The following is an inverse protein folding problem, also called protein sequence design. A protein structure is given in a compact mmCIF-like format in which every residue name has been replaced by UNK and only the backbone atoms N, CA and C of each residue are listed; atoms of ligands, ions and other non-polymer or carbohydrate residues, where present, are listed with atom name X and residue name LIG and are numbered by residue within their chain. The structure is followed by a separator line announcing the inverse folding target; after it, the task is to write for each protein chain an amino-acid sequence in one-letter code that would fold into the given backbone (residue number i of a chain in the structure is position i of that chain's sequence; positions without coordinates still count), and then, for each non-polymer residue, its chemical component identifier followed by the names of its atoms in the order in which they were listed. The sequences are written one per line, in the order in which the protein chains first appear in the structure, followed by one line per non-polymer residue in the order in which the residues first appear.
data_IF_837050759287
#
_entry.id   IF_837050759287
#
_cell.length_a   1.000
_cell.length_b   1.000
_cell.length_c   1.000
_cell.angle_alpha   90.00
_cell.angle_beta   90.00
_cell.angle_gamma   90.00
#
_symmetry.space_group_name_H-M   'P 1'
#
loop_
_entity.id
_entity.type
_entity.pdbx_description
1 polymer ?
#
# COMPACT_ATOMS: atom_id res chain seq x y z
N UNK A 1 -1.43 60.28 -2.51
CA UNK A 1 -3.16 59.56 -2.90
C UNK A 1 -3.48 58.24 -3.21
N UNK A 2 -3.27 57.87 -2.09
CA UNK A 2 -4.57 56.64 -1.36
C UNK A 2 -5.69 55.99 -2.68
N UNK A 3 -5.90 54.76 -2.45
CA UNK A 3 -6.18 53.69 -1.15
C UNK A 3 -5.82 52.59 -1.22
N UNK A 4 -5.79 52.06 -0.07
CA UNK A 4 -5.92 50.63 0.90
C UNK A 4 -7.06 50.42 1.31
N UNK A 5 -7.44 49.16 1.38
CA UNK A 5 -8.54 49.19 1.53
C UNK A 5 -8.53 47.77 2.63
N UNK A 6 -8.37 47.67 3.90
CA UNK A 6 -8.60 47.72 5.00
C UNK A 6 -9.67 46.19 5.63
N UNK A 7 -9.33 45.23 5.87
CA UNK A 7 -10.13 44.37 6.13
C UNK A 7 -10.07 44.00 7.97
N UNK A 8 -11.85 43.96 8.34
CA UNK A 8 -11.80 44.31 9.76
C UNK A 8 -11.52 42.76 10.82
N UNK A 9 -10.47 42.87 11.98
CA UNK A 9 -10.96 41.37 12.61
C UNK A 9 -11.85 41.54 14.04
N UNK A 10 -12.41 40.64 13.98
CA UNK A 10 -13.56 40.15 14.82
C UNK A 10 -13.09 39.48 16.65
N UNK A 11 -13.57 40.49 17.12
CA UNK A 11 -13.11 40.57 18.85
C UNK A 11 -13.90 39.17 19.47
N UNK A 12 -13.40 38.03 19.63
CA UNK A 12 -13.89 37.46 20.50
C UNK A 12 -13.78 37.61 22.29
N UNK A 13 -14.44 37.93 22.72
CA UNK A 13 -14.63 38.64 24.30
C UNK A 13 -14.68 36.98 25.56
N UNK A 14 -13.19 37.22 26.02
CA UNK A 14 -13.26 36.06 27.69
C UNK A 14 -14.20 36.40 28.13
N UNK A 15 -15.21 35.68 28.52
CA UNK A 15 -16.20 35.73 29.52
C UNK A 15 -15.89 34.58 30.69
N UNK A 16 -15.17 34.53 32.11
CA UNK A 16 -15.66 33.71 33.41
C UNK A 16 -16.60 33.98 33.92
N UNK A 17 -17.12 32.67 34.72
CA UNK A 17 -17.84 32.41 35.59
C UNK A 17 -17.94 31.46 35.82
N UNK A 18 -17.30 30.81 36.63
CA UNK A 18 -17.08 29.48 37.66
C UNK A 18 -18.46 29.40 38.17
N UNK A 19 -19.08 28.31 38.86
CA UNK A 19 -19.60 28.00 39.75
C UNK A 19 -20.09 26.25 40.40
N UNK A 20 -19.54 25.78 40.93
CA UNK A 20 -20.00 25.03 42.08
C UNK A 20 -20.60 23.21 41.02
N UNK A 21 -19.68 22.20 41.45
CA UNK A 21 -19.73 20.92 41.71
C UNK A 21 -21.19 20.27 42.49
N UNK A 22 -22.24 19.37 42.14
CA UNK A 22 -22.91 19.00 42.62
C UNK A 22 -22.76 17.14 42.77
N UNK A 23 -22.71 16.29 43.01
CA UNK A 23 -22.95 15.07 42.27
C UNK A 23 -24.34 14.24 42.87
N UNK A 24 -25.17 13.87 41.86
CA UNK A 24 -26.40 13.28 42.53
C UNK A 24 -26.60 12.07 41.29
N UNK A 25 -25.97 10.81 41.49
CA UNK A 25 -26.77 9.46 40.65
C UNK A 25 -27.82 9.08 41.25
N UNK A 26 -28.82 9.29 40.56
CA UNK A 26 -30.17 8.52 41.08
C UNK A 26 -29.87 7.36 39.94
N UNK A 27 -30.06 5.74 40.29
CA UNK A 27 -31.09 4.56 39.96
C UNK A 27 -32.10 5.01 38.94
N UNK A 28 -32.72 4.12 37.90
CA UNK A 28 -33.53 3.22 37.58
C UNK A 28 -33.23 2.53 35.92
N UNK A 29 -33.13 1.43 36.43
CA UNK A 29 -33.30 0.07 35.27
C UNK A 29 -34.89 -0.28 35.20
N UNK A 30 -35.11 -0.78 34.31
CA UNK A 30 -36.28 -1.78 33.89
C UNK A 30 -35.73 -2.79 32.72
N UNK A 31 -36.04 -3.74 32.83
CA UNK A 31 -35.90 -4.35 31.67
C UNK A 31 -37.31 -5.15 31.28
N UNK A 32 -37.22 -5.80 29.92
CA UNK A 32 -38.72 -6.41 29.66
C UNK A 32 -38.70 -7.88 29.16
N UNK A 33 -39.53 -8.56 29.87
CA UNK A 33 -40.18 -10.14 29.54
C UNK A 33 -38.97 -11.00 29.63
N UNK A 34 -39.71 -11.71 29.93
CA UNK A 34 -39.77 -13.40 30.43
C UNK A 34 -39.71 -14.41 29.55
N UNK A 35 -39.19 -15.36 28.87
CA UNK A 35 -39.28 -16.44 27.99
C UNK A 35 -38.91 -17.63 29.39
N UNK A 36 -40.03 -18.42 29.46
CA UNK A 36 -39.66 -20.03 30.34
C UNK A 36 -39.27 -20.66 29.29
N UNK A 37 -38.35 -21.40 30.07
CA UNK A 37 -38.18 -23.25 30.23
C UNK A 37 -37.09 -24.03 31.41
N UNK A 38 -37.46 -25.19 31.39
CA UNK A 38 -37.68 -26.06 32.81
C UNK A 38 -36.20 -26.28 33.15
N UNK A 39 -36.19 -26.37 34.85
CA UNK A 39 -35.29 -26.59 35.56
C UNK A 39 -35.09 -28.14 35.77
N UNK A 40 -33.72 -28.54 35.92
CA UNK A 40 -33.33 -29.97 36.12
C UNK A 40 -32.47 -29.47 37.33
N UNK A 41 -32.85 -30.62 38.73
CA UNK A 41 -32.44 -30.89 39.68
C UNK A 41 -30.87 -30.51 39.88
N UNK A 42 -30.58 -29.83 41.49
CA UNK A 42 -29.00 -29.71 41.65
C UNK A 42 -28.77 -30.84 42.56
N UNK A 43 -27.44 -31.71 42.23
CA UNK A 43 -26.61 -32.79 43.18
C UNK A 43 -25.92 -31.74 43.56
N UNK A 44 -25.98 -31.84 45.11
CA UNK A 44 -25.27 -31.22 46.33
C UNK A 44 -23.86 -31.71 45.68
N UNK A 45 -23.05 -30.45 46.20
CA UNK A 45 -21.84 -29.82 45.89
C UNK A 45 -21.28 -30.20 47.16
N UNK A 46 -20.15 -31.11 47.54
CA UNK A 46 -19.66 -30.74 49.34
C UNK A 46 -18.78 -29.36 49.62
N UNK A 47 -19.03 -29.18 51.03
CA UNK A 47 -18.30 -27.83 51.69
C UNK A 47 -16.76 -27.57 51.21
N UNK A 48 -16.77 -26.48 50.33
CA UNK A 48 -14.91 -26.25 50.16
C UNK A 48 -14.62 -25.03 50.90
N UNK A 49 -13.82 -25.20 51.54
CA UNK A 49 -13.33 -24.34 52.39
C UNK A 49 -13.03 -22.79 52.09
N UNK A 50 -13.56 -22.00 52.86
CA UNK A 50 -13.11 -20.23 52.78
C UNK A 50 -12.34 -19.85 52.39
N UNK A 51 -11.16 -20.56 52.90
CA UNK A 51 -9.84 -19.95 52.28
C UNK A 51 -9.60 -20.67 50.87
N UNK A 52 -9.87 -21.28 49.82
CA UNK A 52 -10.27 -21.21 48.17
C UNK A 52 -10.29 -20.26 47.67
N UNK A 53 -11.96 -19.75 48.04
CA UNK A 53 -12.62 -18.65 47.46
C UNK A 53 -11.25 -17.31 47.10
N UNK A 54 -11.06 -16.78 48.28
CA UNK A 54 -9.94 -15.90 48.07
C UNK A 54 -8.98 -15.49 46.98
N UNK A 55 -8.12 -16.96 46.56
CA UNK A 55 -7.21 -17.20 45.88
C UNK A 55 -7.66 -17.21 44.61
N UNK A 56 -9.12 -18.36 44.75
CA UNK A 56 -9.95 -18.02 43.35
C UNK A 56 -10.49 -16.86 42.26
N UNK A 57 -10.93 -15.58 43.28
CA UNK A 57 -10.98 -14.32 43.01
C UNK A 57 -10.01 -13.56 42.55
N UNK A 58 -8.64 -13.70 43.52
CA UNK A 58 -7.40 -13.22 42.86
C UNK A 58 -6.91 -13.56 41.68
N UNK A 59 -6.82 -14.62 41.58
CA UNK A 59 -6.81 -15.01 40.36
C UNK A 59 -6.86 -14.65 38.96
N UNK A 60 -8.42 -15.00 39.15
CA UNK A 60 -9.95 -13.98 37.86
C UNK A 60 -9.53 -12.51 37.87
N UNK A 61 -9.01 -11.84 39.21
CA UNK A 61 -9.35 -10.41 38.92
C UNK A 61 -7.82 -9.92 38.21
N UNK A 62 -6.71 -10.88 38.82
CA UNK A 62 -5.24 -11.03 37.73
C UNK A 62 -5.23 -10.77 36.21
N UNK A 63 -6.32 -11.91 35.79
CA UNK A 63 -6.40 -12.46 34.43
C UNK A 63 -7.25 -11.80 33.56
N UNK A 64 -8.06 -10.96 34.44
CA UNK A 64 -8.81 -9.42 34.01
C UNK A 64 -8.10 -8.33 33.80
N UNK A 65 -7.27 -8.21 34.54
CA UNK A 65 -6.39 -7.06 34.68
C UNK A 65 -5.17 -6.98 33.69
N UNK A 66 -4.27 -7.95 33.49
CA UNK A 66 -3.32 -8.74 32.58
C UNK A 66 -4.21 -8.68 30.81
N UNK A 67 -5.73 -8.95 30.72
CA UNK A 67 -6.48 -8.97 29.56
C UNK A 67 -7.13 -7.50 29.29
N UNK A 68 -7.18 -6.75 29.81
CA UNK A 68 -7.51 -5.11 30.06
C UNK A 68 -6.10 -5.01 29.98
N UNK A 69 -5.09 -4.97 30.42
CA UNK A 69 -3.80 -4.70 29.69
C UNK A 69 -3.17 -5.06 28.48
N UNK A 70 -3.30 -6.69 28.07
CA UNK A 70 -3.69 -6.64 26.64
C UNK A 70 -4.39 -5.97 25.85
N UNK A 71 -5.38 -6.02 26.09
CA UNK A 71 -6.53 -5.10 25.29
C UNK A 71 -6.17 -3.78 24.54
N UNK A 72 -5.36 -3.01 25.71
CA UNK A 72 -5.05 -1.52 25.80
C UNK A 72 -3.30 -1.55 24.75
N UNK A 73 -2.97 -2.47 25.25
CA UNK A 73 -1.18 -2.87 23.79
C UNK A 73 -1.80 -2.90 22.96
N UNK A 74 -2.73 -3.68 22.58
CA UNK A 74 -3.10 -3.40 21.17
C UNK A 74 -3.96 -2.11 20.51
N UNK A 75 -3.98 -1.57 21.34
CA UNK A 75 -4.43 -0.30 20.95
C UNK A 75 -3.72 0.75 20.77
N UNK A 76 -1.94 0.41 20.69
CA UNK A 76 -0.83 1.14 20.54
C UNK A 76 -0.46 0.89 19.22
N UNK A 77 -1.15 0.27 18.37
CA UNK A 77 -0.63 0.31 16.55
C UNK A 77 -1.14 1.44 16.22
N UNK A 78 -0.17 2.73 16.47
CA UNK A 78 -0.70 4.04 15.44
C UNK A 78 -0.69 3.14 14.06
N UNK A 79 -1.89 3.03 13.17
CA UNK A 79 -1.69 3.33 12.10
C UNK A 79 -1.06 4.11 11.88
N UNK A 80 -0.12 3.89 10.98
CA UNK A 80 0.72 4.85 10.14
C UNK A 80 -0.06 5.72 9.27
N UNK A 81 -0.14 6.92 9.20
CA UNK A 81 -0.69 7.42 7.69
C UNK A 81 0.16 7.04 6.96
N UNK A 82 -0.29 6.65 5.50
CA UNK A 82 0.71 6.32 4.90
C UNK A 82 1.49 7.73 4.33
N UNK A 83 2.51 7.70 4.02
CA UNK A 83 3.18 9.22 3.34
C UNK A 83 2.98 9.22 1.80
N UNK A 84 2.45 8.17 1.70
CA UNK A 84 2.05 8.47 0.09
C UNK A 84 0.90 9.51 0.29
N UNK A 85 -0.22 9.22 1.12
CA UNK A 85 -1.08 9.83 0.97
C UNK A 85 -1.03 11.59 1.76
N UNK A 86 0.45 11.94 2.18
CA UNK A 86 0.74 13.10 2.86
C UNK A 86 2.02 13.72 1.93
N UNK A 87 1.45 15.26 1.52
CA UNK A 87 2.90 15.37 0.59
C UNK A 87 3.46 16.26 0.81
N UNK A 88 3.83 15.54 2.21
CA UNK A 88 5.11 16.07 3.08
C UNK A 88 5.65 15.32 3.91
N UNK A 89 6.99 15.56 3.97
CA UNK A 89 7.63 14.56 5.60
C UNK A 89 7.44 14.76 6.70
N UNK A 90 7.42 13.75 7.51
CA UNK A 90 7.50 13.53 8.81
C UNK A 90 9.11 12.70 9.04
N UNK A 91 9.79 13.23 9.72
CA UNK A 91 11.21 12.70 9.84
C UNK A 91 10.36 11.14 11.20
N UNK A 92 11.21 10.03 11.08
CA UNK A 92 11.48 9.05 11.52
C UNK A 92 12.52 8.01 11.54
N UNK A 93 12.52 7.13 12.57
CA UNK A 93 13.83 6.11 12.53
C UNK A 93 14.36 5.86 11.74
N UNK A 94 13.43 5.08 10.52
CA UNK A 94 13.14 4.34 9.14
C UNK A 94 13.49 5.42 8.12
N UNK A 95 13.50 6.82 8.15
CA UNK A 95 13.15 7.73 6.76
C UNK A 95 13.38 8.60 7.61
N UNK A 96 14.71 9.87 7.18
CA UNK A 96 14.78 10.94 7.93
C UNK A 96 16.04 11.38 6.80
N UNK A 97 15.96 12.66 7.11
CA UNK A 97 17.20 13.64 5.38
C UNK A 97 18.72 13.09 6.18
N UNK A 98 18.52 12.82 7.74
CA UNK A 98 20.18 12.51 8.54
C UNK A 98 20.47 11.42 8.08
N UNK A 99 20.10 10.29 7.68
CA UNK A 99 20.28 8.87 6.95
C UNK A 99 21.40 9.03 6.26
N UNK A 100 22.27 8.04 5.93
CA UNK A 100 23.58 7.99 4.83
C UNK A 100 23.07 7.14 4.23
N UNK A 101 22.65 7.92 2.69
CA UNK A 101 22.65 7.03 1.91
C UNK A 101 23.07 7.02 0.19
N UNK A 102 23.58 6.10 -0.06
CA UNK A 102 23.97 6.47 -1.65
C UNK A 102 23.62 5.37 -3.06
N UNK A 103 24.18 5.54 -3.87
CA UNK A 103 24.11 4.06 -4.81
C UNK A 103 25.15 3.38 -4.79
N UNK A 104 24.61 1.74 -4.85
CA UNK A 104 25.56 0.87 -4.44
C UNK A 104 26.72 0.56 -5.72
N UNK A 105 27.51 0.01 -5.90
CA UNK A 105 28.80 0.26 -6.52
C UNK A 105 28.04 -0.25 -8.15
N UNK A 106 27.51 -1.26 -8.32
CA UNK A 106 27.07 -2.01 -9.73
C UNK A 106 25.47 -0.68 -9.89
N UNK A 107 25.06 0.10 -9.00
CA UNK A 107 23.70 0.98 -9.71
C UNK A 107 24.52 2.18 -10.08
N UNK A 108 26.04 2.76 -9.61
CA UNK A 108 27.05 3.29 -9.89
C UNK A 108 26.58 3.86 -11.10
N UNK A 109 27.12 2.22 -11.67
CA UNK A 109 27.21 2.45 -12.93
C UNK A 109 26.27 2.26 -14.23
N UNK A 110 25.02 1.80 -13.91
CA UNK A 110 23.82 2.44 -14.34
C UNK A 110 23.33 3.96 -13.93
N UNK A 111 23.57 4.30 -13.03
CA UNK A 111 23.60 5.78 -12.55
C UNK A 111 24.20 6.80 -13.94
N UNK A 112 25.55 6.57 -14.14
CA UNK A 112 26.47 6.92 -15.42
C UNK A 112 25.62 6.73 -16.90
N UNK A 113 25.51 5.36 -16.77
CA UNK A 113 24.50 4.89 -18.00
C UNK A 113 23.09 5.87 -18.53
N UNK A 114 22.51 6.01 -17.08
CA UNK A 114 21.19 7.10 -17.41
C UNK A 114 21.71 8.19 -17.73
N UNK A 115 22.44 8.50 -17.73
CA UNK A 115 22.98 10.34 -17.27
C UNK A 115 23.42 10.67 -18.91
N UNK A 116 24.35 9.49 -19.36
CA UNK A 116 24.82 9.02 -20.64
C UNK A 116 23.64 9.78 -21.88
N UNK A 117 22.58 9.24 -21.60
CA UNK A 117 21.44 9.10 -22.43
C UNK A 117 20.66 10.55 -22.71
N UNK A 118 21.42 11.74 -21.80
CA UNK A 118 20.98 13.30 -21.72
C UNK A 118 22.20 14.12 -21.42
N UNK A 119 22.13 15.10 -22.69
CA UNK A 119 22.98 16.43 -22.75
C UNK A 119 23.29 16.77 -21.39
N UNK A 120 24.48 17.05 -21.55
CA UNK A 120 25.30 17.03 -20.15
C UNK A 120 25.02 18.63 -19.33
N UNK A 121 23.87 19.61 -19.31
CA UNK A 121 23.13 20.93 -19.03
C UNK A 121 21.44 20.45 -18.69
N UNK A 122 21.23 19.44 -19.46
CA UNK A 122 20.25 18.54 -18.93
C UNK A 122 19.92 17.47 -18.13
N UNK A 123 20.57 17.19 -17.61
CA UNK A 123 20.87 16.10 -16.21
C UNK A 123 19.59 15.94 -15.44
N UNK A 124 19.00 16.97 -15.24
CA UNK A 124 17.37 16.67 -14.63
C UNK A 124 16.93 16.05 -15.36
N UNK A 125 16.22 15.49 -16.46
CA UNK A 125 15.97 14.61 -17.39
C UNK A 125 16.24 13.10 -16.38
N UNK A 126 17.16 13.26 -16.05
CA UNK A 126 17.96 11.42 -15.38
C UNK A 126 16.72 11.08 -14.22
N UNK A 127 16.07 12.58 -13.31
CA UNK A 127 15.65 12.43 -12.00
C UNK A 127 14.50 11.20 -11.99
N UNK A 128 13.58 10.83 -13.14
CA UNK A 128 12.52 9.51 -13.27
C UNK A 128 13.59 8.56 -13.18
N UNK A 129 14.90 7.93 -13.96
CA UNK A 129 14.67 7.02 -14.18
C UNK A 129 15.92 6.61 -12.69
N UNK A 130 16.52 7.89 -12.64
CA UNK A 130 17.43 7.32 -11.17
C UNK A 130 16.81 7.41 -9.60
N UNK A 131 15.68 7.88 -9.72
CA UNK A 131 14.36 7.92 -8.43
C UNK A 131 14.13 6.63 -8.66
N UNK A 132 13.67 5.75 -10.00
CA UNK A 132 12.86 4.66 -10.09
C UNK A 132 14.27 3.70 -9.14
N UNK A 133 15.38 3.99 -10.03
CA UNK A 133 16.43 3.13 -9.42
C UNK A 133 16.82 3.11 -8.00
N UNK A 134 16.58 4.25 -7.97
CA UNK A 134 16.74 4.36 -5.92
C UNK A 134 15.84 3.79 -5.38
N UNK A 135 14.28 3.30 -5.93
CA UNK A 135 13.45 2.73 -5.42
C UNK A 135 13.78 1.52 -5.45
N UNK A 136 14.21 1.08 -6.60
CA UNK A 136 14.58 -0.58 -6.39
C UNK A 136 15.60 -0.64 -5.50
N UNK A 137 16.80 -0.30 -5.47
CA UNK A 137 17.72 -0.26 -4.13
C UNK A 137 17.25 -0.31 -2.97
N UNK A 138 16.48 0.23 -2.95
CA UNK A 138 15.84 0.56 -1.12
C UNK A 138 14.98 -0.24 -0.99
N UNK A 139 14.62 -1.13 -1.71
CA UNK A 139 13.31 -2.36 -1.57
C UNK A 139 11.99 -1.66 -1.37
N UNK A 140 11.53 -0.87 -2.54
CA UNK A 140 10.20 -0.51 -2.89
C UNK A 140 9.91 0.86 -3.10
N UNK A 141 10.63 1.46 -2.14
CA UNK A 141 10.56 2.74 -1.41
C UNK A 141 11.43 3.80 -1.21
N UNK A 142 11.10 5.31 -1.22
CA UNK A 142 12.31 6.07 -1.33
C UNK A 142 12.14 6.87 -0.36
N UNK A 143 12.93 6.81 1.02
CA UNK A 143 13.57 7.87 1.89
C UNK A 143 13.37 9.01 1.08
N UNK A 144 14.08 10.12 2.19
CA UNK A 144 13.94 11.59 1.96
C UNK A 144 15.54 11.29 1.47
N UNK A 145 16.54 11.03 2.07
CA UNK A 145 17.97 10.80 2.03
C UNK A 145 18.51 10.24 0.43
N UNK A 146 17.90 9.18 -0.08
CA UNK A 146 17.53 8.66 -1.01
C UNK A 146 17.00 9.74 -2.39
N UNK A 147 16.09 10.64 -2.24
CA UNK A 147 15.83 11.52 -2.76
C UNK A 147 16.91 12.69 -2.87
N UNK A 148 17.71 13.07 -1.62
CA UNK A 148 18.64 14.03 -1.48
C UNK A 148 20.08 14.02 -2.33
N UNK A 149 20.67 12.33 -2.19
CA UNK A 149 21.23 11.77 -2.84
C UNK A 149 21.37 11.55 -4.53
N UNK A 150 20.21 11.39 -5.17
CA UNK A 150 19.72 11.95 -6.67
C UNK A 150 19.85 13.21 -6.76
N UNK A 151 19.25 14.27 -6.10
CA UNK A 151 19.15 15.66 -5.69
C UNK A 151 20.98 16.17 -6.49
N UNK A 152 22.01 15.53 -5.38
CA UNK A 152 23.30 15.71 -5.26
C UNK A 152 23.81 14.95 -7.00
N UNK A 153 23.49 14.09 -7.62
CA UNK A 153 24.23 13.54 -8.18
C UNK A 153 23.66 14.27 -10.06
N UNK A 154 22.31 14.75 -9.88
CA UNK A 154 21.81 15.26 -10.97
C UNK A 154 22.24 16.79 -10.81
N UNK A 155 22.78 17.50 -9.95
CA UNK A 155 23.12 18.68 -9.84
C UNK A 155 22.10 20.00 -9.48
N UNK A 156 21.00 19.38 -9.04
CA UNK A 156 19.32 20.28 -8.52
C UNK A 156 19.23 20.48 -7.26
N UNK A 157 18.37 21.63 -7.19
CA UNK A 157 17.46 21.74 -5.57
C UNK A 157 16.95 20.54 -5.05
N UNK A 158 16.35 19.91 -3.97
CA UNK A 158 16.25 18.55 -3.71
C UNK A 158 14.76 18.79 -3.67
N UNK A 159 14.22 20.15 -3.24
CA UNK A 159 12.97 20.48 -3.74
C UNK A 159 12.26 20.12 -5.19
N UNK A 160 13.18 19.93 -6.15
CA UNK A 160 12.39 19.59 -7.62
C UNK A 160 12.35 18.00 -7.79
N UNK A 161 13.43 17.54 -6.56
CA UNK A 161 13.04 15.70 -6.76
C UNK A 161 12.26 15.55 -6.07
N UNK A 162 11.37 16.30 -4.47
CA UNK A 162 10.75 15.88 -4.25
C UNK A 162 9.45 15.98 -4.80
N UNK A 163 9.02 17.81 -5.85
CA UNK A 163 7.93 17.22 -6.79
C UNK A 163 7.95 16.31 -7.13
N UNK A 164 9.18 15.92 -8.16
CA UNK A 164 8.73 14.52 -9.14
C UNK A 164 8.34 13.36 -8.20
N UNK A 165 8.99 13.19 -6.88
CA UNK A 165 8.95 11.63 -6.08
C UNK A 165 7.34 11.85 -5.60
N UNK A 166 6.56 13.41 -5.47
CA UNK A 166 5.58 13.20 -5.06
C UNK A 166 4.20 13.22 -5.96
N UNK A 167 4.86 13.49 -6.85
CA UNK A 167 3.60 13.56 -8.35
C UNK A 167 3.56 12.37 -9.09
N UNK A 168 4.36 11.49 -9.32
CA UNK A 168 4.47 10.52 -9.95
C UNK A 168 4.00 8.91 -8.85
N UNK A 169 2.34 8.73 -9.43
CA UNK A 169 1.81 7.78 -8.34
C UNK A 169 3.11 6.15 -8.06
N UNK A 170 4.06 5.82 -9.03
CA UNK A 170 4.78 4.63 -8.95
C UNK A 170 6.13 4.95 -7.98
N UNK A 171 5.94 6.32 -7.79
CA UNK A 171 7.13 6.34 -6.58
C UNK A 171 6.65 6.20 -5.00
N UNK A 172 7.16 5.37 -4.45
CA UNK A 172 6.39 4.76 -3.10
C UNK A 172 7.70 6.09 -1.97
N UNK A 173 6.57 6.66 -1.35
CA UNK A 173 7.62 7.32 0.00
C UNK A 173 7.01 6.81 1.15
N UNK A 174 6.67 5.60 1.19
CA UNK A 174 6.30 4.54 2.85
C UNK A 174 6.91 3.06 1.80
N UNK A 175 7.79 2.37 3.18
CA UNK A 175 7.52 1.03 2.88
C UNK A 175 6.26 0.46 2.23
N UNK A 176 6.27 -0.68 1.29
CA UNK A 176 5.10 -1.39 0.89
C UNK A 176 5.18 -2.97 1.17
N UNK A 177 6.44 -3.65 1.82
CA UNK A 177 6.54 -4.20 1.75
C UNK A 177 7.49 -5.31 -0.12
N UNK A 178 7.74 -6.12 0.48
CA UNK A 178 8.32 -7.60 -0.99
C UNK A 178 7.91 -6.91 -2.27
N UNK A 179 6.85 -7.31 -1.86
CA UNK A 179 5.79 -7.54 -3.43
C UNK A 179 4.84 -6.48 -3.33
N UNK A 180 4.65 -5.65 -4.12
CA UNK A 180 3.73 -4.14 -4.63
C UNK A 180 2.26 -4.81 -5.12
N UNK A 181 0.99 -5.46 -5.03
CA UNK A 181 0.33 -5.66 -5.73
C UNK A 181 -0.88 -4.62 -6.06
N UNK A 182 -0.57 -4.29 -7.41
CA UNK A 182 -1.28 -3.28 -8.05
C UNK A 182 -2.66 -3.26 -8.72
N UNK A 183 -3.38 -3.11 -8.17
CA UNK A 183 -5.34 -3.39 -8.97
C UNK A 183 -5.52 -2.94 -9.83
N UNK A 184 -6.17 -2.79 -10.89
CA UNK A 184 -6.17 -1.85 -11.84
C UNK A 184 -7.85 -1.46 -11.45
N UNK A 185 -8.03 -0.09 -10.88
CA UNK A 185 -9.54 0.28 -10.85
C UNK A 185 -10.54 0.70 -11.41
N UNK A 186 -9.86 1.51 -12.67
CA UNK A 186 -10.32 2.10 -13.64
C UNK A 186 -11.70 1.24 -14.70
N UNK A 187 -12.46 2.35 -15.25
CA UNK A 187 -14.02 1.73 -16.04
C UNK A 187 -13.46 0.34 -16.44
N UNK A 188 -12.66 0.09 -17.40
CA UNK A 188 -12.72 -1.60 -18.13
C UNK A 188 -12.75 -2.37 -17.54
N UNK A 189 -11.19 -2.39 -16.11
CA UNK A 189 -11.22 -3.32 -15.29
C UNK A 189 -12.76 -3.63 -14.54
N UNK A 190 -13.21 -2.43 -14.06
CA UNK A 190 -13.80 -1.98 -12.86
C UNK A 190 -15.65 -3.28 -13.69
N UNK A 191 -15.67 -2.68 -14.53
CA UNK A 191 -16.95 -4.11 -15.16
C UNK A 191 -16.67 -5.16 -15.58
N UNK A 192 -15.28 -5.57 -15.73
CA UNK A 192 -14.51 -6.66 -15.81
C UNK A 192 -14.28 -7.51 -14.28
N UNK A 193 -14.80 -7.28 -13.50
CA UNK A 193 -14.86 -7.37 -11.97
C UNK A 193 -13.45 -7.37 -10.98
N UNK A 194 -12.89 -6.03 -11.67
CA UNK A 194 -11.82 -6.19 -10.61
C UNK A 194 -12.08 -5.70 -9.39
N UNK A 195 -13.37 -5.21 -8.79
CA UNK A 195 -13.26 -4.61 -7.29
C UNK A 195 -13.73 -6.01 -6.29
N UNK A 196 -13.52 -7.25 -7.25
CA UNK A 196 -13.85 -8.70 -6.51
C UNK A 196 -12.83 -9.19 -6.66
N UNK A 197 -11.81 -8.88 -7.41
CA UNK A 197 -10.08 -8.97 -7.09
C UNK A 197 -9.41 -8.52 -6.17
N UNK A 198 -10.12 -7.26 -6.04
CA UNK A 198 -9.29 -6.11 -4.89
C UNK A 198 -9.93 -6.72 -3.29
N UNK A 199 -10.81 -7.30 -3.53
CA UNK A 199 -11.39 -7.99 -2.25
C UNK A 199 -11.12 -8.61 -1.57
N UNK A 200 -11.15 -9.68 -3.03
CA UNK A 200 -10.24 -11.17 -2.64
C UNK A 200 -8.78 -11.12 -2.01
N UNK A 201 -8.30 -10.10 -2.31
CA UNK A 201 -6.87 -9.86 -2.49
C UNK A 201 -6.70 -9.44 -0.56
N UNK A 202 -7.37 -7.99 -0.32
CA UNK A 202 -7.46 -8.00 1.07
C UNK A 202 -8.09 -8.88 1.78
N UNK A 203 -9.28 -9.22 1.89
CA UNK A 203 -9.84 -10.18 3.00
C UNK A 203 -8.58 -11.67 2.93
N UNK A 204 -7.94 -11.88 1.69
CA UNK A 204 -7.38 -12.94 2.13
C UNK A 204 -6.07 -12.68 2.77
N UNK A 205 -5.27 -11.15 2.43
CA UNK A 205 -4.13 -11.15 2.81
C UNK A 205 -4.51 -10.29 4.49
N UNK A 206 -5.47 -10.24 4.63
CA UNK A 206 -6.10 -9.47 6.12
C UNK A 206 -5.65 -8.08 6.58
N UNK A 207 -5.08 -6.97 5.22
CA UNK A 207 -4.65 -6.07 5.27
C UNK A 207 -5.51 -4.63 4.61
N UNK A 208 -5.90 -3.72 5.13
CA UNK A 208 -5.97 -2.51 4.41
C UNK A 208 -5.73 -2.11 2.79
N UNK A 209 -6.47 -1.68 2.28
CA UNK A 209 -5.50 -0.73 1.13
C UNK A 209 -4.30 0.32 1.80
N UNK A 210 -3.27 -0.18 0.94
CA UNK A 210 -1.97 0.31 0.94
C UNK A 210 -1.17 -0.19 2.42
N UNK A 211 -1.65 -0.76 3.02
CA UNK A 211 -1.38 -1.93 4.36
C UNK A 211 -0.77 -2.48 4.08
N UNK A 212 0.80 -2.75 4.59
CA UNK A 212 1.55 -3.65 4.72
C UNK A 212 1.72 -4.58 5.37
N UNK A 213 1.47 -6.16 4.96
CA UNK A 213 0.89 -7.59 5.42
C UNK A 213 2.46 -7.47 6.95
N UNK A 214 1.54 -8.00 8.45
CA UNK A 214 2.96 -8.28 9.22
C UNK A 214 3.92 -8.90 9.02
N UNK A 215 4.11 -9.78 8.38
CA UNK A 215 5.08 -10.55 7.64
C UNK A 215 5.67 -9.69 6.40
N UNK A 216 5.80 -8.69 6.10
CA UNK A 216 6.45 -7.76 5.41
C UNK A 216 6.53 -7.62 4.08
N UNK A 217 5.58 -9.02 3.67
CA UNK A 217 5.56 -9.39 1.96
C UNK A 217 4.92 -8.46 1.08
N UNK A 218 3.54 -8.76 1.52
CA UNK A 218 2.62 -7.77 0.66
C UNK A 218 2.09 -6.49 0.76
N UNK A 219 1.47 -5.68 0.31
CA UNK A 219 0.47 -4.68 0.27
C UNK A 219 -0.02 -4.66 -0.90
N UNK A 220 -1.23 -4.13 -0.95
CA UNK A 220 -2.56 -3.89 -1.86
C UNK A 220 -2.57 -2.30 -2.40
N UNK A 221 -2.33 -2.11 -3.54
CA UNK A 221 -2.76 -0.67 -4.18
C UNK A 221 -3.45 -0.56 -5.04
N UNK A 222 -4.30 0.55 -5.47
CA UNK A 222 -5.12 0.53 -6.46
C UNK A 222 -4.17 1.72 -6.74
N UNK A 223 -4.46 0.70 -8.39
CA UNK A 223 -3.56 1.57 -9.64
C UNK A 223 -4.50 1.94 -10.69
N UNK A 224 -4.35 3.55 -11.02
CA UNK A 224 -5.33 3.59 -12.52
C UNK A 224 -5.29 2.83 -13.55
N UNK A 225 -5.38 3.14 -14.67
CA UNK A 225 -5.05 2.49 -16.45
C UNK A 225 -4.26 1.78 -16.36
N UNK A 226 -3.83 0.65 -16.48
CA UNK A 226 -2.50 0.00 -16.32
C UNK A 226 -2.12 -0.51 -18.21
N UNK A 227 -3.10 0.30 -19.01
CA UNK A 227 -3.39 -0.31 -20.41
C UNK A 227 -3.15 -2.02 -20.92
N UNK A 228 -3.77 -2.97 -19.84
CA UNK A 228 -4.11 -4.23 -20.45
C UNK A 228 -5.08 -4.14 -20.03
N UNK A 229 -6.07 -3.35 -20.98
CA UNK A 229 -7.73 -3.44 -20.92
C UNK A 229 -8.48 -4.12 -21.64
N UNK A 230 -7.53 -4.87 -22.77
CA UNK A 230 -8.04 -6.11 -23.68
C UNK A 230 -8.17 -7.44 -22.57
N UNK A 231 -6.99 -7.39 -22.05
CA UNK A 231 -6.65 -8.62 -20.77
C UNK A 231 -7.70 -8.04 -19.48
N UNK A 232 -8.53 -7.47 -19.50
CA UNK A 232 -9.21 -7.34 -18.26
C UNK A 232 -9.84 -8.62 -17.33
N UNK A 233 -9.90 -8.42 -16.01
CA UNK A 233 -9.46 -7.53 -15.32
C UNK A 233 -7.86 -7.91 -15.42
N UNK A 234 -6.91 -7.17 -14.69
CA UNK A 234 -5.50 -7.16 -14.34
C UNK A 234 -4.72 -6.75 -13.15
N UNK A 235 -4.14 -7.72 -12.58
CA UNK A 235 -3.03 -6.93 -11.38
C UNK A 235 -1.34 -7.04 -11.39
N UNK A 236 -0.46 -5.73 -11.73
CA UNK A 236 0.25 -5.91 -11.46
C UNK A 236 1.38 -6.06 -10.44
N UNK A 237 2.54 -7.17 -10.35
CA UNK A 237 3.28 -7.12 -8.77
C UNK A 237 4.51 -6.30 -9.39
N UNK A 238 5.19 -5.74 -8.25
CA UNK A 238 6.11 -5.37 -8.29
C UNK A 238 6.96 -5.92 -7.32
N UNK A 239 8.09 -6.97 -7.34
CA UNK A 239 8.77 -7.40 -6.97
C UNK A 239 10.38 -7.02 -6.47
N UNK A 240 10.04 -6.51 -5.76
CA UNK A 240 11.14 -6.02 -4.35
C UNK A 240 12.58 -6.85 -4.01
N UNK A 241 11.86 -7.85 -3.97
CA UNK A 241 12.89 -8.36 -3.12
C UNK A 241 13.98 -8.75 -3.40
N UNK A 242 14.46 -8.96 -4.84
CA UNK A 242 15.87 -8.78 -4.61
C UNK A 242 16.56 -7.12 -5.15
N UNK A 243 16.01 -6.53 -4.44
CA UNK A 243 16.47 -5.21 -5.31
C UNK A 243 16.71 -4.79 -6.30
N UNK A 244 17.54 -4.04 -6.88
CA UNK A 244 17.70 -3.46 -8.44
C UNK A 244 18.09 -4.58 -9.78
N UNK A 245 18.47 -5.82 -9.06
CA UNK A 245 19.12 -6.92 -9.69
C UNK A 245 18.14 -7.59 -10.36
N UNK A 246 17.09 -8.08 -9.32
CA UNK A 246 16.04 -8.68 -9.56
C UNK A 246 14.48 -8.38 -9.53
N UNK A 247 14.72 -6.89 -9.87
CA UNK A 247 12.99 -6.22 -10.00
C UNK A 247 12.69 -6.33 -11.02
N UNK A 248 11.46 -6.49 -10.96
CA UNK A 248 10.38 -7.18 -12.01
C UNK A 248 8.61 -6.54 -12.10
N UNK A 249 8.33 -5.89 -12.76
CA UNK A 249 6.96 -4.81 -12.71
C UNK A 249 6.25 -6.02 -13.71
N UNK A 250 5.57 -6.81 -13.45
CA UNK A 250 4.97 -8.08 -13.92
C UNK A 250 3.71 -8.13 -14.07
N UNK A 251 2.64 -8.19 -15.43
CA UNK A 251 1.70 -7.98 -15.28
C UNK A 251 1.08 -9.17 -15.56
N UNK A 252 0.18 -9.74 -14.66
CA UNK A 252 -1.10 -10.61 -14.61
C UNK A 252 -2.55 -10.26 -14.78
N UNK A 253 -2.44 -11.21 -16.05
CA UNK A 253 -3.50 -10.59 -17.08
C UNK A 253 -5.01 -11.37 -17.05
N UNK A 254 -5.85 -11.35 -17.33
CA UNK A 254 -7.13 -11.75 -17.42
C UNK A 254 -7.41 -13.00 -15.75
N UNK A 255 -7.17 -12.22 -14.97
CA UNK A 255 -7.16 -12.98 -13.45
C UNK A 255 -8.61 -13.33 -12.91
N UNK A 256 -8.62 -14.30 -12.01
CA UNK A 256 -9.94 -13.90 -11.63
C UNK A 256 -9.79 -14.07 -9.51
N UNK A 257 -10.62 -14.19 -9.04
CA UNK A 257 -10.53 -13.86 -7.51
C UNK A 257 -9.64 -15.29 -7.00
N UNK A 258 -9.93 -16.65 -7.66
CA UNK A 258 -9.28 -17.57 -7.27
C UNK A 258 -7.48 -17.85 -7.83
N UNK A 259 -7.28 -17.16 -9.28
CA UNK A 259 -6.40 -16.81 -9.80
C UNK A 259 -5.42 -16.12 -8.97
N UNK A 260 -6.27 -15.15 -8.49
CA UNK A 260 -4.93 -13.82 -7.70
C UNK A 260 -4.46 -14.52 -6.10
N UNK A 261 -5.27 -15.02 -6.07
CA UNK A 261 -4.96 -15.77 -4.73
C UNK A 261 -3.81 -16.55 -4.73
N UNK A 262 -3.96 -17.69 -5.91
CA UNK A 262 -2.79 -18.33 -6.16
C UNK A 262 -1.10 -17.66 -6.68
N UNK A 263 -2.02 -16.75 -7.31
CA UNK A 263 -0.83 -15.95 -7.47
C UNK A 263 -0.02 -15.51 -6.46
N UNK A 264 -0.65 -14.70 -5.01
CA UNK A 264 -0.33 -14.57 -4.12
C UNK A 264 0.53 -15.49 -3.14
N UNK A 265 0.03 -16.83 -3.01
CA UNK A 265 1.12 -18.22 -2.58
C UNK A 265 1.77 -18.20 -3.56
N UNK A 266 2.18 -18.65 -4.26
CA UNK A 266 3.30 -18.88 -5.13
C UNK A 266 4.44 -17.95 -5.22
N UNK A 267 3.93 -16.28 -5.00
CA UNK A 267 4.91 -15.37 -4.57
C UNK A 267 5.18 -15.85 -3.55
N UNK A 268 4.58 -15.98 -2.28
CA UNK A 268 4.55 -15.99 -1.20
C UNK A 268 5.81 -17.65 -0.98
N UNK A 269 5.89 -18.50 -1.76
CA UNK A 269 6.74 -19.16 -1.97
C UNK A 269 7.99 -19.66 -2.57
N UNK A 270 8.12 -17.92 -3.14
CA UNK A 270 9.03 -17.63 -4.00
C UNK A 270 9.08 -18.00 -5.46
N UNK A 271 7.73 -18.17 -6.01
CA UNK A 271 7.60 -19.29 -7.36
C UNK A 271 7.74 -18.18 -8.09
N UNK A 272 8.45 -17.99 -9.47
CA UNK A 272 8.41 -17.04 -10.10
C UNK A 272 7.17 -17.76 -11.11
N UNK A 273 6.53 -16.93 -11.60
CA UNK A 273 5.05 -17.12 -12.14
C UNK A 273 5.28 -16.55 -13.81
N UNK A 274 5.07 -17.13 -14.72
CA UNK A 274 4.92 -16.67 -15.97
C UNK A 274 4.26 -14.90 -16.26
N UNK A 275 4.61 -13.97 -16.90
CA UNK A 275 4.00 -12.68 -16.93
C UNK A 275 3.11 -12.75 -17.99
N UNK A 276 1.55 -11.79 -18.11
CA UNK A 276 0.87 -11.75 -19.50
C UNK A 276 -0.42 -12.99 -19.02
N UNK A 277 -0.91 -13.13 -19.63
CA UNK A 277 -2.65 -13.62 -19.66
C UNK A 277 -2.13 -14.72 -18.98
N UNK A 278 -3.52 -14.98 -17.95
CA UNK A 278 -3.59 -16.05 -17.02
C UNK A 278 -4.81 -17.02 -17.65
N UNK A 279 -4.88 -16.20 -18.76
CA UNK A 279 -6.46 -17.25 -19.70
C UNK A 279 -5.45 -17.91 -20.81
N UNK A 280 -5.28 -19.52 -20.37
CA UNK A 280 -4.83 -19.87 -21.36
C UNK A 280 -5.47 -20.30 -22.68
N UNK A 281 -6.66 -19.88 -23.10
CA UNK A 281 -7.51 -19.99 -24.45
C UNK A 281 -6.79 -18.55 -25.10
N UNK A 282 -6.37 -17.80 -24.56
CA UNK A 282 -6.01 -16.36 -25.47
C UNK A 282 -4.32 -16.02 -25.54
N UNK A 283 -3.46 -15.84 -26.41
CA UNK A 283 -2.40 -15.23 -27.20
C UNK A 283 -2.31 -14.22 -26.86
N UNK A 284 -1.66 -13.54 -25.60
CA UNK A 284 -1.45 -12.35 -24.98
C UNK A 284 -2.69 -11.54 -24.63
N UNK A 285 -2.98 -10.27 -25.87
CA UNK A 285 -4.43 -9.76 -26.46
C UNK A 285 -4.95 -10.22 -27.23
N UNK A 286 -4.65 -10.98 -27.68
CA UNK A 286 -5.33 -11.95 -28.60
C UNK A 286 -7.18 -12.07 -28.55
N UNK A 287 -7.94 -12.32 -29.53
CA UNK A 287 -9.39 -12.83 -28.96
C UNK A 287 -9.02 -14.15 -28.36
N UNK A 288 -9.88 -14.52 -27.36
CA UNK A 288 -9.67 -16.08 -26.59
C UNK A 288 -10.64 -16.95 -27.97
N UNK A 289 -9.88 -18.17 -27.71
CA UNK A 289 -10.35 -19.45 -28.86
C UNK A 289 -9.14 -19.27 -30.21
N UNK A 290 -8.81 -18.29 -29.86
CA UNK A 290 -7.74 -18.03 -31.21
C UNK A 290 -7.67 -16.94 -31.79
N UNK A 291 -6.70 -16.35 -32.73
CA UNK A 291 -6.89 -15.19 -33.46
C UNK A 291 -7.79 -15.16 -34.66
N UNK A 292 -8.66 -13.97 -35.43
CA UNK A 292 -9.02 -13.65 -35.65
C UNK A 292 -8.68 -12.97 -37.46
N UNK A 293 -7.00 -12.53 -37.20
CA UNK A 293 -6.39 -11.56 -37.91
C UNK A 293 -5.38 -12.03 -37.76
N UNK A 294 -4.18 -12.00 -38.16
CA UNK A 294 -2.32 -12.51 -38.22
C UNK A 294 -2.10 -13.67 -38.43
N UNK A 295 -3.26 -14.12 -39.32
CA UNK A 295 -3.23 -16.03 -39.10
C UNK A 295 -2.28 -16.43 -40.49
N UNK A 296 -1.55 -15.06 -41.21
CA UNK A 296 -0.58 -15.64 -42.36
C UNK A 296 0.89 -15.06 -41.16
N UNK A 297 1.92 -15.60 -42.02
CA UNK A 297 3.23 -15.53 -42.08
C UNK A 297 3.49 -13.54 -42.69
N UNK A 298 4.29 -13.03 -41.69
CA UNK A 298 4.23 -11.57 -41.79
C UNK A 298 5.50 -11.26 -43.31
N UNK A 299 4.98 -10.74 -44.44
CA UNK A 299 5.14 -9.99 -45.51
C UNK A 299 5.53 -8.72 -45.54
N UNK A 300 7.23 -8.17 -45.96
CA UNK A 300 6.73 -6.84 -46.58
C UNK A 300 6.05 -6.38 -47.20
N UNK A 301 5.20 -5.15 -46.72
CA UNK A 301 4.44 -4.79 -47.66
C UNK A 301 5.02 -4.36 -48.97
N UNK A 302 4.20 -4.32 -50.15
CA UNK A 302 4.71 -3.71 -51.24
C UNK A 302 5.15 -2.12 -51.04
N UNK A 303 6.53 -2.00 -51.17
CA UNK A 303 6.88 -0.50 -50.84
C UNK A 303 6.98 -0.13 -52.33
N UNK A 304 6.46 1.11 -52.97
CA UNK A 304 6.66 1.68 -53.84
C UNK A 304 8.01 2.48 -54.66
N UNK A 305 8.56 1.52 -55.26
CA UNK A 305 9.89 2.10 -55.76
C UNK A 305 9.72 3.59 -56.20
N UNK A 306 9.97 4.63 -55.29
CA UNK A 306 9.91 5.95 -55.74
C UNK A 306 11.73 6.12 -56.38
N UNK A 307 11.95 5.60 -56.92
CA UNK A 307 13.56 5.44 -57.84
C UNK A 307 13.25 4.98 -58.96
N UNK A 308 11.63 4.32 -59.54
CA UNK A 308 11.43 3.70 -60.39
C UNK A 308 10.84 4.75 -61.50
N UNK A 309 10.82 5.92 -61.36
CA UNK A 309 10.32 7.20 -62.34
C UNK A 309 11.13 7.73 -63.12
#
# INVERSE_FOLDING_TARGET
MAHLRTAHPVNVRKSRRGIHLVLCIHFCLRPPNSVSAPSPSVPALPAVSRHNLGKMLGRLAATRLLEIRQAFRRAAQTSRSFSTALNYHIDSPDNNPDMPWEFNSQNQEKVKEIISHYPSNYKQSAVIPLLDLAQQQHGGWLPVSAMNAVAKVIEVAPIRVYEVATFYSMFNRTPVGKYHLLVCGTTPCMIRGSREIEDALLKHLGVKRNEVTKDGLFSVGEMECMGSCVNAPMITVADYSSGSEGYSYNYYEDVTPKRVVEIVELLRKGEKLPPGTQNAKRIMSGPEGGNTTLLTDPKPPPCRDLDAC
#
